data_IF_874274937067
#
_entry.id   IF_874274937067
#
_cell.length_a   1.000
_cell.length_b   1.000
_cell.length_c   1.000
_cell.angle_alpha   90.00
_cell.angle_beta   90.00
_cell.angle_gamma   90.00
#
_symmetry.space_group_name_H-M   'P 1'
#
loop_
_entity.id
_entity.type
_entity.pdbx_description
1 polymer ?
#
# COMPACT_ATOMS: atom_id res chain seq x y z
N UNK A 1 -7.77 12.79 -18.03
CA UNK A 1 -7.96 14.33 -17.12
C UNK A 1 -6.33 14.42 -17.40
N UNK A 2 -6.21 15.49 -17.45
CA UNK A 2 -4.36 15.91 -16.93
C UNK A 2 -4.59 16.81 -15.85
N UNK A 3 -4.15 17.26 -15.15
CA UNK A 3 -3.73 18.05 -14.42
C UNK A 3 -2.56 18.69 -14.50
N UNK A 4 -2.78 20.13 -14.68
CA UNK A 4 -1.65 21.59 -14.60
C UNK A 4 -1.29 22.29 -14.28
N UNK A 5 -0.25 22.36 -12.57
CA UNK A 5 0.08 23.13 -12.02
C UNK A 5 0.33 24.69 -13.00
N UNK A 6 -0.32 25.56 -12.78
CA UNK A 6 0.46 27.00 -13.58
C UNK A 6 0.91 27.38 -11.85
N UNK A 7 1.83 28.77 -12.12
CA UNK A 7 2.54 29.88 -11.19
C UNK A 7 1.21 30.55 -11.17
N UNK A 8 1.06 31.58 -10.09
CA UNK A 8 -0.02 32.45 -9.57
C UNK A 8 0.73 33.74 -11.01
N UNK A 9 -0.15 34.09 -11.76
CA UNK A 9 -0.20 35.23 -12.53
C UNK A 9 0.35 34.66 -13.74
N UNK A 10 0.39 32.96 -14.08
CA UNK A 10 0.39 32.93 -15.33
C UNK A 10 -0.82 32.85 -16.35
N UNK A 11 -0.97 33.06 -17.65
CA UNK A 11 -2.33 33.51 -18.65
C UNK A 11 -2.94 32.55 -18.36
N UNK A 12 -4.23 32.60 -18.54
CA UNK A 12 -5.51 31.38 -17.97
C UNK A 12 -5.53 30.09 -19.16
N UNK A 13 -5.24 28.91 -18.87
CA UNK A 13 -5.48 27.81 -19.72
C UNK A 13 -6.78 26.88 -19.97
N UNK A 14 -6.93 27.69 -21.23
CA UNK A 14 -8.60 26.59 -20.92
C UNK A 14 -8.21 25.28 -22.86
N UNK A 15 -8.21 24.00 -22.09
CA UNK A 15 -8.37 23.06 -23.20
C UNK A 15 -8.95 21.59 -22.45
N UNK A 16 -9.12 21.34 -23.45
CA UNK A 16 -10.22 20.18 -23.35
C UNK A 16 -9.60 19.20 -22.41
N UNK A 17 -10.17 18.28 -21.42
CA UNK A 17 -8.91 17.31 -21.06
C UNK A 17 -8.09 17.73 -20.00
N UNK A 18 -7.58 19.08 -19.17
CA UNK A 18 -7.10 20.31 -18.69
C UNK A 18 -8.03 20.12 -17.67
N UNK A 19 -7.11 20.07 -16.25
CA UNK A 19 -7.48 20.59 -14.91
C UNK A 19 -6.37 21.29 -14.53
N UNK A 20 -6.68 23.13 -14.41
CA UNK A 20 -5.38 23.90 -14.41
C UNK A 20 -5.77 24.41 -13.01
N UNK A 21 -4.84 23.64 -12.21
CA UNK A 21 -4.27 24.52 -10.35
C UNK A 21 -3.24 25.49 -10.41
N UNK A 22 -3.70 26.36 -9.81
CA UNK A 22 -3.33 27.18 -9.34
C UNK A 22 -2.46 27.67 -7.91
N UNK A 23 -1.48 26.97 -7.40
CA UNK A 23 -1.13 26.97 -6.12
C UNK A 23 0.42 27.17 -6.65
N UNK A 24 1.35 27.56 -5.30
CA UNK A 24 2.74 27.53 -4.88
C UNK A 24 3.55 26.27 -5.03
N UNK A 25 4.33 26.21 -6.06
CA UNK A 25 5.24 25.73 -6.60
C UNK A 25 6.61 25.69 -6.11
N UNK A 26 7.68 24.70 -5.80
CA UNK A 26 8.76 25.09 -5.27
C UNK A 26 9.63 24.43 -6.19
N UNK A 27 11.23 25.17 -6.47
CA UNK A 27 11.88 24.66 -7.38
C UNK A 27 12.16 23.33 -7.30
N UNK A 28 12.56 22.66 -5.94
CA UNK A 28 12.81 21.27 -5.86
C UNK A 28 11.54 20.12 -4.89
N UNK A 29 10.53 20.86 -5.84
CA UNK A 29 9.09 20.25 -5.87
C UNK A 29 9.02 19.74 -7.29
N UNK A 30 9.69 19.95 -8.41
CA UNK A 30 9.64 19.58 -9.62
C UNK A 30 10.78 19.08 -10.35
N UNK A 31 10.76 18.05 -11.06
CA UNK A 31 11.51 16.97 -12.03
C UNK A 31 11.20 16.52 -13.17
N UNK A 32 11.83 15.92 -13.76
CA UNK A 32 11.61 16.04 -15.27
C UNK A 32 11.76 14.51 -15.72
N UNK A 33 10.15 14.18 -16.22
CA UNK A 33 10.42 12.66 -17.08
C UNK A 33 9.92 12.42 -18.69
N UNK A 34 10.69 12.02 -18.80
CA UNK A 34 10.80 11.86 -20.56
C UNK A 34 10.69 13.59 -21.50
N UNK A 35 11.53 14.57 -20.94
CA UNK A 35 11.48 15.66 -20.86
C UNK A 35 10.43 16.92 -20.54
N UNK A 36 9.46 15.96 -19.86
CA UNK A 36 8.15 16.83 -19.58
C UNK A 36 8.43 17.70 -17.89
N UNK A 37 8.15 18.75 -17.50
CA UNK A 37 8.41 18.94 -16.13
C UNK A 37 7.00 18.39 -15.47
N UNK A 38 7.03 17.47 -14.47
CA UNK A 38 6.03 17.06 -13.77
C UNK A 38 6.34 17.06 -11.81
N UNK A 39 5.81 17.58 -10.76
CA UNK A 39 5.93 16.99 -9.56
C UNK A 39 6.46 15.74 -9.04
N UNK A 40 7.57 16.35 -8.49
CA UNK A 40 7.92 15.19 -7.74
C UNK A 40 6.76 14.09 -6.52
N UNK A 41 7.42 12.83 -6.79
CA UNK A 41 6.03 11.70 -6.04
C UNK A 41 5.72 12.23 -4.82
N UNK A 42 6.60 12.94 -3.72
CA UNK A 42 6.09 13.05 -2.08
C UNK A 42 5.13 14.49 -2.37
N UNK A 43 5.63 15.54 -3.67
CA UNK A 43 4.57 16.89 -3.99
C UNK A 43 3.54 15.87 -4.73
N UNK A 44 3.45 15.49 -5.41
CA UNK A 44 2.03 14.93 -5.99
C UNK A 44 1.24 13.94 -4.84
N UNK A 45 1.84 13.10 -4.37
CA UNK A 45 1.38 12.57 -3.32
C UNK A 45 0.45 13.29 -2.13
N UNK A 46 0.91 14.55 -1.53
CA UNK A 46 0.48 15.50 -1.04
C UNK A 46 -0.71 16.70 -1.88
N UNK A 47 -0.64 16.61 -3.03
CA UNK A 47 -1.46 17.04 -4.20
C UNK A 47 -3.27 16.01 -4.13
N UNK A 48 -2.44 15.17 -3.94
CA UNK A 48 -3.89 14.17 -4.06
C UNK A 48 -4.50 14.20 -2.99
N UNK A 49 -4.00 14.61 -1.35
CA UNK A 49 -4.66 14.37 -0.50
C UNK A 49 -5.97 15.25 -0.32
N UNK A 50 -6.13 16.58 -1.78
CA UNK A 50 -7.07 17.36 -1.60
C UNK A 50 -8.04 16.25 -2.67
N UNK A 51 -7.96 15.14 -3.35
CA UNK A 51 -9.12 14.83 -4.00
C UNK A 51 -9.24 13.35 -3.31
N UNK A 52 -8.13 12.45 -2.90
CA UNK A 52 -8.80 11.06 -1.95
C UNK A 52 -8.93 11.36 -1.21
N UNK A 53 -9.81 10.37 -0.25
CA UNK A 53 -10.01 9.41 0.96
C UNK A 53 -7.95 9.07 1.47
N UNK A 54 -8.75 9.26 2.70
CA UNK A 54 -7.62 8.78 4.08
C UNK A 54 -6.96 7.84 3.18
N UNK A 55 -7.36 6.70 3.17
CA UNK A 55 -7.66 5.48 2.52
C UNK A 55 -6.38 5.37 1.25
N UNK A 56 -7.07 5.83 0.15
CA UNK A 56 -6.48 5.61 -0.87
C UNK A 56 -5.57 6.51 -0.86
N UNK A 57 -5.03 7.60 -0.24
CA UNK A 57 -4.03 8.33 0.37
C UNK A 57 -3.06 7.45 0.86
N UNK A 58 -3.51 6.37 1.72
CA UNK A 58 -2.25 5.87 2.32
C UNK A 58 -1.94 4.66 0.86
N UNK A 59 -2.96 4.33 0.30
CA UNK A 59 -2.74 2.91 -0.72
C UNK A 59 -1.49 3.97 -1.79
N UNK A 60 -1.64 5.39 -2.31
CA UNK A 60 -0.81 5.73 -2.81
C UNK A 60 0.74 6.03 -2.29
N UNK A 61 0.48 6.25 -0.63
CA UNK A 61 1.93 6.75 0.35
C UNK A 61 2.64 4.96 -0.07
N UNK A 62 1.87 4.61 0.42
CA UNK A 62 2.91 3.00 0.42
C UNK A 62 3.19 2.43 -0.68
N UNK A 63 2.68 2.90 -1.91
CA UNK A 63 3.46 2.77 -3.23
C UNK A 63 4.63 3.72 -3.44
N UNK A 64 3.94 4.57 -2.91
CA UNK A 64 5.71 5.49 -2.90
C UNK A 64 6.90 5.02 -2.49
N UNK A 65 6.40 4.30 -0.87
CA UNK A 65 7.75 4.11 -0.11
C UNK A 65 8.04 2.86 -0.55
N UNK A 66 7.66 1.74 -1.20
CA UNK A 66 7.99 0.48 -1.37
C UNK A 66 8.87 0.48 -1.98
N UNK A 67 9.89 -0.53 -1.29
CA UNK A 67 11.19 -0.72 -2.06
C UNK A 67 10.50 -1.82 -3.13
N UNK A 68 11.00 -1.06 -4.22
CA UNK A 68 10.47 -1.78 -5.66
C UNK A 68 11.31 -3.81 -5.58
N UNK A 69 10.89 -4.28 -6.72
CA UNK A 69 11.06 -5.31 -7.32
C UNK A 69 11.63 -5.42 -8.27
N UNK A 70 13.18 -5.30 -8.83
CA UNK A 70 14.13 -4.65 -10.10
C UNK A 70 13.62 -5.37 -11.23
N UNK A 71 13.17 -6.57 -10.73
CA UNK A 71 12.54 -7.70 -11.97
C UNK A 71 11.57 -7.10 -12.59
N UNK A 72 10.36 -6.44 -11.98
CA UNK A 72 9.24 -6.32 -12.36
C UNK A 72 8.65 -4.46 -12.04
N UNK A 73 9.34 -3.88 -11.12
CA UNK A 73 9.46 -2.56 -11.52
C UNK A 73 10.33 -1.69 -11.80
N UNK A 74 11.54 -2.33 -12.73
CA UNK A 74 12.63 -1.39 -13.53
C UNK A 74 12.97 -0.14 -12.69
N UNK A 75 13.28 -0.56 -11.40
CA UNK A 75 13.84 0.39 -10.60
C UNK A 75 14.24 -0.09 -9.06
N UNK A 76 15.34 0.22 -8.53
CA UNK A 76 15.69 -0.33 -7.91
C UNK A 76 15.55 0.80 -6.09
N UNK A 77 15.26 1.70 -6.39
CA UNK A 77 15.17 2.57 -5.02
C UNK A 77 13.41 2.82 -4.92
N UNK A 78 12.72 2.74 -3.66
CA UNK A 78 11.13 4.21 -3.55
C UNK A 78 11.42 5.27 -4.45
N UNK A 79 10.13 5.61 -4.76
CA UNK A 79 9.85 7.01 -5.22
C UNK A 79 10.10 8.02 -4.11
N UNK A 80 10.00 7.93 -3.11
CA UNK A 80 10.42 8.78 -1.90
C UNK A 80 10.46 7.96 -0.59
N UNK A 81 10.89 8.54 0.24
CA UNK A 81 10.65 7.96 1.84
C UNK A 81 9.49 8.99 2.73
N UNK A 82 8.93 8.51 3.52
CA UNK A 82 8.10 8.57 4.86
C UNK A 82 9.22 10.00 5.00
N UNK A 83 10.03 9.97 5.15
CA UNK A 83 10.93 11.56 5.41
C UNK A 83 10.28 12.71 4.56
N UNK A 84 10.56 12.48 3.09
CA UNK A 84 10.19 12.84 2.08
C UNK A 84 8.91 13.68 2.26
N UNK A 85 7.60 12.88 2.67
CA UNK A 85 6.30 12.45 2.50
C UNK A 85 5.77 13.65 3.91
N UNK A 86 6.67 13.23 5.18
CA UNK A 86 6.63 14.45 6.30
C UNK A 86 7.35 15.84 6.07
N UNK A 87 8.15 16.17 5.04
CA UNK A 87 8.95 16.97 4.81
C UNK A 87 7.90 18.12 3.76
N UNK A 88 6.86 17.17 3.09
CA UNK A 88 6.46 17.85 1.99
C UNK A 88 4.81 18.76 2.91
N UNK A 89 4.15 17.82 4.24
CA UNK A 89 3.34 18.14 5.09
C UNK A 89 3.65 19.38 6.01
N UNK A 90 4.93 18.84 6.34
CA UNK A 90 5.79 20.28 7.50
C UNK A 90 5.91 21.40 6.79
N UNK A 91 6.25 21.69 5.48
CA UNK A 91 6.27 22.62 4.11
C UNK A 91 4.91 23.46 3.94
N UNK A 92 3.55 22.69 3.47
CA UNK A 92 2.60 23.32 3.36
C UNK A 92 1.63 23.21 4.04
N UNK A 93 1.57 23.47 5.32
CA UNK A 93 0.83 23.41 6.36
C UNK A 93 -0.22 24.07 6.30
N UNK A 94 -0.69 24.95 5.15
CA UNK A 94 -1.97 25.59 4.77
C UNK A 94 -2.74 24.88 3.58
N UNK A 95 -1.98 24.05 3.33
CA UNK A 95 -2.70 23.37 2.03
C UNK A 95 -4.30 22.56 2.41
N UNK A 96 -4.67 22.30 1.12
CA UNK A 96 -6.05 21.89 0.90
C UNK A 96 -5.59 20.52 1.24
N UNK A 97 -7.02 20.01 1.65
CA UNK A 97 -6.20 18.26 2.40
C UNK A 97 -5.06 18.03 3.34
N UNK A 98 -4.14 18.91 4.03
CA UNK A 98 -3.39 18.29 4.80
C UNK A 98 -3.56 17.65 5.82
N UNK A 99 -4.66 18.10 6.53
CA UNK A 99 -5.39 17.37 7.83
C UNK A 99 -5.26 15.97 7.32
N UNK A 100 -5.88 15.40 5.68
CA UNK A 100 -5.78 14.05 5.28
C UNK A 100 -4.53 13.33 5.08
N UNK A 101 -3.81 14.39 4.58
CA UNK A 101 -2.39 14.06 4.65
C UNK A 101 -1.36 13.66 6.01
N UNK A 102 -1.77 14.29 6.62
CA UNK A 102 -1.46 14.06 8.38
C UNK A 102 -1.87 12.99 9.09
N UNK A 103 -2.88 12.16 8.66
CA UNK A 103 -3.77 11.56 8.94
C UNK A 103 -3.29 10.31 8.56
N UNK A 104 -3.26 10.15 7.11
CA UNK A 104 -3.02 9.28 6.22
C UNK A 104 -1.15 8.69 6.41
N UNK A 105 -0.17 9.35 6.72
CA UNK A 105 1.25 9.20 6.50
C UNK A 105 1.51 8.46 8.01
N UNK A 106 0.42 8.82 9.38
CA UNK A 106 0.14 7.93 10.24
C UNK A 106 0.27 6.33 10.33
N UNK A 107 -0.22 6.07 8.93
CA UNK A 107 -0.83 5.08 8.69
C UNK A 107 -0.35 4.19 7.68
N UNK A 108 1.20 4.86 6.31
CA UNK A 108 1.82 4.72 5.47
C UNK A 108 2.97 3.41 6.04
N UNK A 109 3.07 2.37 5.43
CA UNK A 109 3.89 1.18 5.97
C UNK A 109 4.72 0.98 4.64
N UNK A 110 5.94 0.83 4.70
CA UNK A 110 6.83 -0.13 3.54
C UNK A 110 6.18 -1.47 3.69
N UNK A 111 6.79 -1.57 2.16
CA UNK A 111 6.25 -3.38 2.08
C UNK A 111 4.69 -3.97 1.60
N UNK A 112 3.76 -3.24 1.52
CA UNK A 112 2.77 -3.17 0.88
C UNK A 112 2.91 -3.34 -0.80
N UNK A 113 3.07 -4.49 -1.48
CA UNK A 113 2.94 -4.55 -2.83
C UNK A 113 2.28 -4.42 -4.11
N UNK A 114 0.57 -4.25 -3.09
CA UNK A 114 -0.47 -3.64 -3.89
C UNK A 114 -1.52 -2.97 -2.83
N UNK A 115 -2.34 -2.15 -3.63
CA UNK A 115 -3.44 -1.59 -3.26
C UNK A 115 -4.11 -2.32 -2.53
N UNK A 116 -4.59 -3.65 -2.41
CA UNK A 116 -5.38 -4.41 -2.04
C UNK A 116 -4.70 -4.82 -0.36
N UNK A 117 -3.41 -5.04 -0.58
CA UNK A 117 -2.48 -5.24 0.97
C UNK A 117 -2.93 -4.23 1.31
N UNK A 118 -2.58 -3.28 0.98
CA UNK A 118 -2.67 -1.98 2.14
C UNK A 118 -4.00 -1.91 2.46
N UNK A 119 -5.42 -2.27 1.80
CA UNK A 119 -6.36 -1.26 2.11
C UNK A 119 -6.79 -3.07 3.14
N UNK A 120 -6.47 -4.27 2.85
CA UNK A 120 -6.51 -5.58 4.06
C UNK A 120 -5.93 -4.88 5.00
N UNK A 121 -4.64 -4.65 5.14
CA UNK A 121 -4.22 -4.34 6.26
C UNK A 121 -4.79 -3.19 7.16
N UNK A 122 -5.37 -1.89 6.58
CA UNK A 122 -6.22 -0.59 7.02
C UNK A 122 -7.28 -1.47 7.61
N UNK A 123 -8.02 -2.40 7.29
CA UNK A 123 -9.63 -2.76 7.42
C UNK A 123 -8.98 -3.39 8.86
N UNK A 124 -7.89 -4.67 8.84
CA UNK A 124 -7.37 -5.50 9.88
C UNK A 124 -7.19 -4.42 11.25
N UNK A 125 -6.39 -3.75 11.06
CA UNK A 125 -5.71 -2.29 12.15
C UNK A 125 -7.49 -1.78 12.66
N UNK A 126 -8.08 -1.32 11.84
CA UNK A 126 -9.31 -0.58 12.52
C UNK A 126 -10.60 -1.95 13.54
N UNK A 127 -9.97 -2.82 12.92
CA UNK A 127 -10.84 -3.89 13.68
C UNK A 127 -10.25 -4.36 14.73
N UNK A 128 -9.19 -3.41 15.60
CA UNK A 128 -8.61 -3.72 16.60
C UNK A 128 -7.84 -4.93 16.68
N UNK A 129 -7.61 -5.52 15.46
CA UNK A 129 -6.69 -7.12 15.48
C UNK A 129 -5.21 -6.49 15.67
N UNK A 130 -4.00 -7.19 15.91
CA UNK A 130 -2.60 -7.04 15.72
C UNK A 130 -2.62 -6.34 13.93
N UNK A 131 -1.39 -5.66 14.09
CA UNK A 131 -0.92 -5.11 12.82
C UNK A 131 -0.13 -5.99 11.70
N UNK A 132 -0.62 -6.58 10.95
CA UNK A 132 0.26 -7.86 10.84
C UNK A 132 1.67 -6.76 9.90
N UNK A 133 2.82 -7.95 9.69
CA UNK A 133 4.23 -7.53 9.29
C UNK A 133 3.97 -8.12 7.35
N UNK A 134 4.22 -6.84 6.89
CA UNK A 134 4.06 -6.79 5.05
C UNK A 134 5.57 -7.54 4.44
N UNK A 135 4.98 -8.36 3.38
CA UNK A 135 5.89 -9.21 2.40
C UNK A 135 6.75 -9.55 3.09
N UNK A 136 7.14 -9.89 4.52
CA UNK A 136 8.08 -10.57 5.23
C UNK A 136 8.31 -12.21 4.87
N UNK A 137 9.39 -12.84 4.16
CA UNK A 137 9.65 -13.86 4.27
C UNK A 137 9.55 -14.83 5.48
N UNK A 138 8.69 -15.86 5.61
CA UNK A 138 8.97 -16.83 6.30
C UNK A 138 10.29 -17.37 6.09
N UNK A 139 11.04 -17.68 7.73
CA UNK A 139 12.09 -18.57 7.65
C UNK A 139 12.44 -19.94 8.69
N UNK A 140 12.66 -20.88 8.12
CA UNK A 140 12.73 -21.69 9.28
C UNK A 140 14.00 -21.97 10.20
N UNK A 141 13.91 -22.53 11.16
CA UNK A 141 14.75 -22.62 12.10
C UNK A 141 16.15 -22.81 11.58
N UNK A 142 16.47 -23.71 10.61
CA UNK A 142 17.77 -23.47 9.76
C UNK A 142 18.46 -22.60 9.62
N UNK A 143 17.20 -20.86 9.25
CA UNK A 143 17.64 -19.97 8.84
C UNK A 143 17.20 -19.57 7.08
N UNK A 144 16.69 -20.87 6.46
CA UNK A 144 16.00 -20.85 5.31
C UNK A 144 15.35 -19.79 4.66
N UNK A 145 15.10 -19.53 3.82
CA UNK A 145 13.86 -18.18 3.28
C UNK A 145 13.61 -18.93 2.47
N UNK A 146 11.93 -18.92 2.94
CA UNK A 146 11.13 -19.27 2.03
C UNK A 146 9.82 -18.56 1.53
N UNK A 147 8.56 -19.06 1.04
CA UNK A 147 7.79 -18.15 0.84
C UNK A 147 7.64 -16.34 1.64
N UNK A 148 7.14 -15.45 0.86
CA UNK A 148 6.37 -14.34 1.22
C UNK A 148 5.29 -14.05 1.22
N UNK A 149 4.65 -14.09 2.30
CA UNK A 149 3.40 -13.85 2.41
C UNK A 149 2.97 -12.63 2.34
N UNK A 150 1.59 -12.09 1.55
CA UNK A 150 1.32 -10.77 1.48
C UNK A 150 1.25 -9.88 2.95
N UNK A 151 0.43 -10.45 4.08
CA UNK A 151 0.68 -9.73 5.20
C UNK A 151 0.80 -11.19 6.55
N UNK A 152 1.80 -11.07 7.29
CA UNK A 152 1.75 -12.12 8.02
C UNK A 152 1.74 -11.98 9.62
N UNK A 153 1.67 -13.15 10.28
CA UNK A 153 1.96 -13.21 12.25
C UNK A 153 2.90 -13.94 12.69
N UNK A 154 4.15 -13.62 12.38
CA UNK A 154 5.33 -14.64 12.68
C UNK A 154 4.54 -15.39 13.81
N UNK A 155 4.59 -14.47 15.10
CA UNK A 155 4.29 -14.78 16.53
C UNK A 155 3.24 -16.05 16.43
N UNK A 156 2.33 -16.12 15.35
CA UNK A 156 0.96 -16.98 15.50
C UNK A 156 1.41 -17.77 14.25
N UNK A 157 2.27 -17.96 13.46
CA UNK A 157 2.70 -18.22 11.99
C UNK A 157 1.41 -18.37 11.38
N UNK A 158 1.39 -17.48 10.96
CA UNK A 158 0.03 -16.76 9.84
C UNK A 158 0.43 -16.19 8.62
N UNK A 159 0.29 -16.57 7.77
CA UNK A 159 0.34 -15.91 6.31
C UNK A 159 -0.91 -15.56 5.65
N UNK A 160 -1.03 -14.45 5.38
CA UNK A 160 -2.72 -14.02 4.69
C UNK A 160 -1.81 -13.59 3.15
N UNK A 161 -2.76 -14.63 2.72
CA UNK A 161 -2.23 -14.02 1.13
C UNK A 161 -3.76 -13.33 0.25
N UNK A 162 -3.47 -12.73 -0.34
CA UNK A 162 -4.45 -11.91 -1.39
C UNK A 162 -4.20 -12.45 -2.76
N UNK A 163 -5.93 -13.05 -3.20
CA UNK A 163 -6.36 -13.62 -4.15
C UNK A 163 -6.91 -12.67 -5.24
N UNK A 164 -6.53 -11.97 -6.13
CA UNK A 164 -7.06 -11.45 -6.59
C UNK A 164 -8.22 -12.28 -8.11
N UNK A 165 -8.93 -11.27 -8.88
CA UNK A 165 -9.81 -12.25 -9.93
C UNK A 165 -8.53 -13.48 -10.41
N UNK A 166 -8.92 -14.68 -10.53
CA UNK A 166 -8.17 -15.68 -10.59
C UNK A 166 -8.79 -15.94 -12.46
N UNK A 167 -7.87 -16.01 -13.35
CA UNK A 167 -7.91 -16.66 -14.58
C UNK A 167 -7.49 -18.00 -14.31
N UNK A 168 -8.37 -19.23 -14.34
CA UNK A 168 -7.92 -20.52 -14.10
C UNK A 168 -7.46 -21.02 -15.09
N UNK A 169 -5.52 -20.67 -15.11
CA UNK A 169 -4.92 -21.22 -15.73
C UNK A 169 -4.84 -22.96 -14.84
N UNK A 170 -4.08 -23.89 -16.04
CA UNK A 170 -4.06 -24.78 -15.09
C UNK A 170 -2.75 -25.18 -14.33
N UNK A 171 -1.72 -23.86 -14.98
CA UNK A 171 -0.77 -23.92 -14.06
C UNK A 171 -0.68 -23.29 -12.76
N UNK A 172 -1.80 -22.36 -12.44
CA UNK A 172 -2.16 -21.54 -11.03
C UNK A 172 -2.67 -22.63 -9.74
N UNK A 173 -3.45 -23.97 -10.41
CA UNK A 173 -3.75 -24.84 -9.31
C UNK A 173 -2.80 -25.49 -8.81
N UNK A 174 -1.72 -26.13 -9.65
CA UNK A 174 -0.82 -26.60 -9.17
C UNK A 174 0.24 -25.45 -8.28
N UNK A 175 0.44 -24.29 -8.81
CA UNK A 175 1.23 -23.76 -7.41
C UNK A 175 0.70 -23.28 -6.25
N UNK A 176 -0.63 -23.23 -6.44
CA UNK A 176 -1.79 -23.19 -5.24
C UNK A 176 -1.53 -24.29 -4.10
N UNK A 177 -1.84 -25.15 -4.88
CA UNK A 177 -1.33 -26.84 -3.76
C UNK A 177 0.12 -26.67 -3.68
N UNK A 178 0.97 -26.30 -4.16
CA UNK A 178 2.45 -26.50 -3.95
C UNK A 178 2.95 -25.38 -2.40
N UNK A 179 2.48 -24.38 -3.06
CA UNK A 179 2.48 -22.68 -1.56
C UNK A 179 1.50 -23.21 -0.49
N UNK A 180 0.35 -24.32 -0.44
CA UNK A 180 -0.69 -24.43 0.79
C UNK A 180 0.33 -26.31 1.41
N UNK A 181 1.40 -26.63 0.82
CA UNK A 181 1.55 -27.73 1.36
C UNK A 181 3.12 -27.14 1.75
N UNK A 182 3.58 -26.10 1.33
CA UNK A 182 5.00 -25.29 1.93
C UNK A 182 4.57 -24.91 3.09
N UNK A 183 3.23 -24.15 3.28
CA UNK A 183 2.77 -23.95 4.55
C UNK A 183 2.82 -24.94 5.70
N UNK A 184 2.02 -26.11 5.23
CA UNK A 184 1.74 -26.75 6.00
C UNK A 184 3.31 -27.45 6.55
N UNK A 185 3.81 -27.62 5.52
CA UNK A 185 5.33 -28.09 6.14
C UNK A 185 6.35 -27.25 6.86
N UNK A 186 5.56 -26.14 7.24
CA UNK A 186 6.78 -24.91 7.75
C UNK A 186 5.99 -24.80 9.09
N UNK A 187 4.45 -25.51 9.56
CA UNK A 187 3.76 -25.62 10.00
C UNK A 187 2.74 -24.08 11.20
N UNK A 188 3.06 -23.45 9.19
CA UNK A 188 2.61 -22.12 9.14
C UNK A 188 0.55 -22.40 8.91
N UNK A 189 -0.11 -21.37 9.30
CA UNK A 189 -1.33 -21.55 8.62
C UNK A 189 -1.39 -20.22 7.41
N UNK A 190 -1.92 -20.56 6.46
CA UNK A 190 -2.33 -19.73 5.32
C UNK A 190 -4.19 -19.33 5.30
N UNK A 191 -4.17 -18.21 5.54
CA UNK A 191 -5.80 -17.29 5.09
C UNK A 191 -5.41 -17.06 3.79
N UNK A 192 -6.20 -17.32 2.93
CA UNK A 192 -6.48 -17.21 1.39
C UNK A 192 -7.93 -16.07 1.94
N UNK A 193 -7.18 -14.72 1.23
CA UNK A 193 -8.63 -13.59 1.20
C UNK A 193 -8.67 -13.31 -0.54
N UNK A 194 -9.66 -13.42 -1.03
CA UNK A 194 -10.20 -12.96 -2.42
C UNK A 194 -11.07 -11.79 -2.66
N UNK A 195 -11.10 -10.73 -3.93
CA UNK A 195 -12.01 -9.76 -3.79
C UNK A 195 -13.08 -9.82 -3.51
N UNK A 196 -13.91 -11.05 -3.31
CA UNK A 196 -15.34 -10.79 -2.77
C UNK A 196 -14.97 -10.82 -1.13
N UNK A 197 -14.14 -11.06 -0.57
CA UNK A 197 -13.78 -10.85 0.94
C UNK A 197 -13.82 -9.38 1.23
N UNK A 198 -13.31 -8.61 0.22
CA UNK A 198 -13.05 -6.74 0.66
C UNK A 198 -14.42 -6.23 0.19
N UNK A 199 -15.41 -6.71 -0.09
CA UNK A 199 -16.82 -6.10 -0.23
C UNK A 199 -16.84 -5.51 1.73
N UNK A 200 -18.28 -4.15 1.69
CA UNK A 200 -18.44 -4.23 3.04
C UNK A 200 -17.47 -4.00 3.79
N UNK A 201 -16.35 -2.71 3.58
CA UNK A 201 -15.27 -2.44 4.36
C UNK A 201 -14.59 -4.08 4.83
N UNK A 202 -14.53 -4.71 4.14
CA UNK A 202 -13.53 -6.32 3.97
C UNK A 202 -13.80 -6.92 5.40
N UNK A 203 -15.33 -6.80 5.70
CA UNK A 203 -15.74 -7.73 7.07
C UNK A 203 -15.44 -8.69 6.87
N UNK A 204 -15.74 -9.49 5.64
CA UNK A 204 -15.49 -11.22 5.84
C UNK A 204 -13.83 -11.62 5.59
N UNK A 205 -13.06 -10.49 4.85
CA UNK A 205 -11.77 -10.91 5.50
C UNK A 205 -10.95 -10.74 6.62
N UNK A 206 -11.76 -9.48 7.64
CA UNK A 206 -11.06 -9.39 9.15
C UNK A 206 -11.93 -10.76 9.71
N UNK A 207 -13.05 -11.20 9.28
CA UNK A 207 -13.33 -12.45 9.87
C UNK A 207 -12.39 -13.59 9.73
N UNK A 208 -12.28 -14.19 8.54
CA UNK A 208 -11.56 -14.80 8.30
C UNK A 208 -9.56 -15.23 9.00
N UNK A 209 -9.23 -13.59 8.93
CA UNK A 209 -7.85 -13.17 9.75
C UNK A 209 -8.34 -13.31 11.28
N UNK A 210 -9.69 -12.77 11.66
CA UNK A 210 -9.47 -12.85 13.37
C UNK A 210 -9.64 -14.61 13.75
N UNK A 211 -10.58 -15.56 13.09
CA UNK A 211 -10.48 -16.54 12.95
C UNK A 211 -9.52 -17.57 13.33
N UNK A 212 -8.48 -17.36 12.21
CA UNK A 212 -7.05 -17.93 12.31
C UNK A 212 -6.23 -17.47 13.28
N UNK A 213 -6.55 -16.01 13.74
CA UNK A 213 -5.36 -15.55 15.33
C UNK A 213 -6.16 -16.15 16.37
N UNK A 214 -7.40 -16.22 16.50
CA UNK A 214 -8.05 -17.00 17.86
C UNK A 214 -7.64 -18.50 17.79
N UNK A 215 -7.65 -19.26 16.54
CA UNK A 215 -7.19 -20.57 16.43
C UNK A 215 -5.36 -20.85 16.86
N UNK A 216 -4.76 -19.80 16.48
CA UNK A 216 -3.52 -20.10 16.98
C UNK A 216 -3.01 -19.08 18.20
N UNK A 217 -4.21 -18.78 19.12
CA UNK A 217 -3.73 -18.63 20.11
C UNK A 217 -3.90 -17.24 21.02
N UNK A 218 -4.81 -15.99 19.73
CA UNK A 218 -4.31 -15.02 19.95
C UNK A 218 -5.32 -14.73 20.38
N UNK A 219 -5.33 -13.84 21.44
CA UNK A 219 -6.61 -13.18 22.53
C UNK A 219 -6.55 -11.25 22.51
N UNK A 220 -7.94 -11.04 22.15
CA UNK A 220 -7.94 -9.74 22.27
C UNK A 220 -8.09 -9.11 23.63
N UNK A 221 -7.65 -8.11 23.94
CA UNK A 221 -7.02 -7.03 24.83
C UNK A 221 -6.08 -7.34 25.60
N UNK A 222 -5.27 -8.38 25.75
CA UNK A 222 -3.74 -8.80 26.16
C UNK A 222 -2.47 -8.43 25.70
#
# INVERSE_FOLDING_TARGET
MYHVIRPEGAAHLNRPHVIVHRMKLYDDEVTVLDGIPITTPERTWLDLAEMLTVDELVVAGDSCVRMPRPELDGRDAPLCSLQDLQRMIDRHKGKRGIRKAREAIALIRVGSDSPQESLLRLAIVRAGLPEPELNVPIIDDAGTRHHEPDLSYRKYRIGVEYEGELHGEEGQIVRDIARSEKYTALGWTEVRISKRHMHDDAKAAVAKVRAGLLQAGWRPGR
#
